data_IF_688175353215
#
_entry.id   IF_688175353215
#
_cell.length_a   1.000
_cell.length_b   1.000
_cell.length_c   1.000
_cell.angle_alpha   90.00
_cell.angle_beta   90.00
_cell.angle_gamma   90.00
#
_symmetry.space_group_name_H-M   'P 1'
#
loop_
_entity.id
_entity.type
_entity.pdbx_description
1 polymer ?
#
# COMPACT_ATOMS: atom_id res chain seq x y z
N UNK A 1 -6.45 -60.19 40.26
CA UNK A 1 -7.44 -59.28 41.50
C UNK A 1 -7.75 -57.57 41.48
N UNK A 2 -7.81 -56.74 40.93
CA UNK A 2 -7.69 -55.40 41.23
C UNK A 2 -8.12 -54.45 39.95
N UNK A 3 -8.95 -53.69 39.74
CA UNK A 3 -9.28 -53.14 38.83
C UNK A 3 -9.23 -51.59 39.49
N UNK A 4 -8.47 -51.15 38.36
CA UNK A 4 -8.27 -49.67 37.99
C UNK A 4 -9.57 -48.90 37.12
N UNK A 5 -9.98 -48.20 38.34
CA UNK A 5 -10.89 -46.89 37.70
C UNK A 5 -10.66 -46.00 36.55
N UNK A 6 -11.13 -45.71 35.67
CA UNK A 6 -11.33 -44.94 34.78
C UNK A 6 -12.05 -43.66 35.01
N UNK A 7 -11.40 -42.58 35.62
CA UNK A 7 -12.42 -40.43 35.60
C UNK A 7 -11.83 -40.90 34.37
N UNK A 8 -12.75 -40.00 33.66
CA UNK A 8 -13.07 -39.44 32.42
C UNK A 8 -12.50 -37.78 32.75
N UNK A 9 -11.19 -37.87 31.70
CA UNK A 9 -10.89 -36.33 31.83
C UNK A 9 -11.78 -35.07 31.35
N UNK A 10 -12.11 -34.00 31.83
CA UNK A 10 -12.92 -33.28 31.59
C UNK A 10 -12.72 -32.57 30.46
N UNK A 11 -13.02 -32.35 28.93
CA UNK A 11 -12.30 -31.67 28.19
C UNK A 11 -13.07 -30.22 28.18
N UNK A 12 -11.99 -29.41 28.31
CA UNK A 12 -11.90 -27.72 28.44
C UNK A 12 -12.43 -27.54 26.91
N UNK A 13 -13.86 -26.70 26.79
CA UNK A 13 -14.49 -26.50 25.76
C UNK A 13 -13.37 -24.82 25.35
N UNK A 14 -12.13 -25.44 24.07
CA UNK A 14 -12.06 -23.94 23.84
C UNK A 14 -13.02 -22.49 23.58
N UNK A 15 -12.83 -21.91 24.06
CA UNK A 15 -13.74 -20.27 23.48
C UNK A 15 -13.09 -20.33 22.25
N UNK A 16 -14.14 -20.04 21.43
CA UNK A 16 -14.28 -19.94 19.97
C UNK A 16 -13.18 -18.31 19.92
N UNK A 17 -12.43 -18.61 18.75
CA UNK A 17 -11.33 -17.60 18.83
C UNK A 17 -12.48 -16.33 18.09
N UNK A 18 -12.06 -15.10 18.77
CA UNK A 18 -13.11 -13.93 18.57
C UNK A 18 -12.66 -13.69 16.65
N UNK A 19 -13.82 -13.33 15.92
CA UNK A 19 -13.55 -13.38 14.77
C UNK A 19 -13.36 -11.45 15.01
N UNK A 20 -12.52 -11.63 13.72
CA UNK A 20 -11.62 -10.01 13.61
C UNK A 20 -12.93 -9.28 13.11
N UNK A 21 -13.43 -8.45 13.64
CA UNK A 21 -14.07 -7.26 13.57
C UNK A 21 -13.98 -6.95 12.06
N UNK A 22 -15.05 -6.71 10.84
CA UNK A 22 -15.03 -6.42 9.29
C UNK A 22 -14.32 -5.09 9.52
N UNK A 23 -13.57 -5.53 7.93
CA UNK A 23 -12.76 -3.91 7.74
C UNK A 23 -14.27 -2.70 7.94
N UNK A 24 -13.85 -1.55 7.72
CA UNK A 24 -14.74 -0.81 7.72
C UNK A 24 -15.31 -0.86 6.13
N UNK A 25 -16.72 -0.39 5.88
CA UNK A 25 -16.44 -0.10 4.27
C UNK A 25 -15.61 0.37 3.42
N UNK A 26 -15.75 0.08 1.68
CA UNK A 26 -15.08 0.96 0.98
C UNK A 26 -15.99 1.94 0.71
N UNK A 27 -15.02 2.93 0.71
CA UNK A 27 -15.41 4.41 -0.03
C UNK A 27 -15.65 4.04 -1.49
N UNK A 28 -17.03 4.34 -1.98
CA UNK A 28 -17.66 3.94 -3.24
C UNK A 28 -16.59 4.21 -4.62
N UNK A 29 -16.42 3.44 -5.13
CA UNK A 29 -15.49 3.15 -6.05
C UNK A 29 -15.90 3.98 -7.62
N UNK A 30 -16.64 4.69 -7.48
CA UNK A 30 -17.21 5.60 -8.58
C UNK A 30 -16.61 6.98 -8.35
N UNK A 31 -15.70 7.25 -9.11
CA UNK A 31 -15.29 8.70 -9.66
C UNK A 31 -16.68 9.28 -9.62
N UNK A 32 -16.39 10.56 -9.26
CA UNK A 32 -18.22 11.46 -9.42
C UNK A 32 -18.39 11.73 -10.96
N UNK A 33 -19.64 11.34 -11.35
CA UNK A 33 -19.43 12.30 -12.84
C UNK A 33 -19.30 13.48 -12.43
N UNK A 34 -18.45 14.84 -13.69
CA UNK A 34 -18.82 15.75 -13.48
C UNK A 34 -20.26 16.64 -12.25
N UNK A 35 -19.81 16.58 -11.16
CA UNK A 35 -20.99 17.76 -11.05
C UNK A 35 -20.82 19.13 -11.32
N UNK A 36 -22.34 19.01 -11.88
CA UNK A 36 -22.65 20.45 -12.56
C UNK A 36 -23.86 21.32 -11.11
N UNK A 37 -23.01 21.24 -9.57
CA UNK A 37 -22.95 22.11 -8.68
C UNK A 37 -22.35 22.72 -9.10
N UNK A 38 -23.07 24.51 -8.27
CA UNK A 38 -22.06 25.13 -7.91
C UNK A 38 -21.20 24.91 -6.68
N UNK A 39 -19.78 25.67 -6.80
CA UNK A 39 -18.60 25.41 -5.84
C UNK A 39 -19.37 25.72 -4.82
N UNK A 40 -19.30 24.58 -3.68
CA UNK A 40 -19.67 25.47 -2.28
C UNK A 40 -18.51 26.51 -2.01
N UNK A 41 -19.30 27.47 -1.24
CA UNK A 41 -18.11 29.00 -0.77
C UNK A 41 -16.85 28.22 -0.37
N UNK A 42 -15.51 28.91 -0.48
CA UNK A 42 -14.51 28.25 0.01
C UNK A 42 -14.35 28.38 1.36
N UNK A 43 -14.57 26.72 2.27
CA UNK A 43 -14.34 26.80 3.16
C UNK A 43 -12.70 26.22 2.66
N UNK A 44 -11.81 26.62 3.54
CA UNK A 44 -10.24 26.02 2.92
C UNK A 44 -10.18 24.49 3.57
N UNK A 45 -10.35 23.97 2.50
CA UNK A 45 -10.13 22.49 2.98
C UNK A 45 -8.30 22.22 3.50
N UNK A 46 -8.53 21.80 5.01
CA UNK A 46 -7.99 21.11 5.82
C UNK A 46 -6.53 20.47 4.82
N UNK A 47 -6.70 19.43 3.90
CA UNK A 47 -6.59 19.00 3.29
C UNK A 47 -6.19 19.06 2.07
N UNK A 48 -6.31 20.29 1.49
CA UNK A 48 -5.92 20.98 -0.12
C UNK A 48 -4.37 20.78 -0.35
N UNK A 49 -3.58 20.45 0.20
CA UNK A 49 -2.20 20.08 0.28
C UNK A 49 -2.63 18.23 -0.43
N UNK A 50 -3.19 17.53 0.00
CA UNK A 50 -3.43 16.27 -0.77
C UNK A 50 -3.97 16.69 -2.00
N UNK A 51 -3.26 14.86 -2.65
CA UNK A 51 -3.71 15.07 -3.92
C UNK A 51 -4.98 14.71 -4.41
N UNK A 52 -6.05 14.76 -5.06
CA UNK A 52 -7.37 15.10 -5.91
C UNK A 52 -7.40 13.31 -5.67
N UNK A 53 -8.59 12.80 -5.70
CA UNK A 53 -8.86 11.41 -6.37
C UNK A 53 -8.26 11.21 -6.92
N UNK A 54 -7.03 10.17 -7.26
CA UNK A 54 -6.24 9.95 -8.42
C UNK A 54 -6.41 8.24 -8.72
N UNK A 55 -6.20 7.43 -9.95
CA UNK A 55 -5.99 6.78 -10.79
C UNK A 55 -5.05 6.81 -11.50
N UNK A 56 -3.91 5.66 -11.05
CA UNK A 56 -3.04 5.29 -11.78
C UNK A 56 -2.82 3.99 -12.86
N UNK A 57 -3.06 3.76 -13.92
CA UNK A 57 -2.78 2.64 -14.56
C UNK A 57 -2.19 2.15 -15.08
N UNK A 58 -1.23 1.04 -14.47
CA UNK A 58 0.36 0.10 -14.88
C UNK A 58 -0.16 -1.05 -15.98
N UNK A 59 0.77 -0.61 -16.88
CA UNK A 59 1.26 -1.70 -17.36
C UNK A 59 2.03 -2.38 -16.34
N UNK A 60 2.10 -4.49 -16.53
CA UNK A 60 2.60 -4.74 -15.99
C UNK A 60 3.35 -6.19 -16.53
N UNK A 61 4.51 -6.47 -16.17
CA UNK A 61 5.41 -7.08 -17.05
C UNK A 61 6.27 -8.12 -15.65
N UNK A 62 6.15 -9.20 -16.19
CA UNK A 62 7.07 -9.67 -14.94
C UNK A 62 7.48 -11.53 -15.26
N UNK A 63 7.97 -12.20 -14.08
CA UNK A 63 8.58 -13.47 -14.57
C UNK A 63 8.36 -14.39 -13.30
N UNK A 64 7.70 -15.25 -13.39
CA UNK A 64 7.77 -16.53 -12.31
C UNK A 64 7.42 -17.95 -13.33
N UNK A 65 8.77 -19.01 -13.52
CA UNK A 65 8.70 -19.76 -14.59
C UNK A 65 7.88 -19.62 -15.75
N UNK A 66 8.19 -18.67 -16.34
CA UNK A 66 8.20 -18.00 -17.39
C UNK A 66 7.55 -16.45 -17.56
N UNK A 67 7.43 -16.05 -18.84
CA UNK A 67 7.09 -14.61 -18.66
C UNK A 67 5.18 -14.26 -17.81
N UNK A 68 5.26 -13.43 -17.46
CA UNK A 68 3.90 -12.66 -16.89
C UNK A 68 3.74 -11.38 -17.59
N UNK A 69 2.46 -10.90 -18.37
CA UNK A 69 1.82 -9.97 -18.43
C UNK A 69 0.64 -9.46 -18.07
N UNK A 70 -0.01 -8.45 -17.54
CA UNK A 70 -0.83 -8.05 -17.03
C UNK A 70 -0.91 -6.28 -17.09
N UNK A 71 -1.84 -6.08 -15.45
CA UNK A 71 -1.79 -4.74 -15.17
C UNK A 71 -2.33 -4.67 -14.41
N UNK A 72 -2.07 -2.87 -13.26
CA UNK A 72 -2.47 -2.64 -12.13
C UNK A 72 -3.13 -1.72 -12.22
N UNK A 73 -3.94 -1.22 -10.98
CA UNK A 73 -4.66 -0.17 -10.90
C UNK A 73 -4.39 0.33 -9.43
N UNK A 74 -3.84 1.73 -8.94
CA UNK A 74 -3.71 2.10 -8.17
C UNK A 74 -5.49 3.58 -7.91
N UNK A 75 -5.56 3.26 -7.06
CA UNK A 75 -6.94 4.54 -6.71
C UNK A 75 -6.81 5.15 -5.65
N UNK A 76 -6.73 6.09 -5.35
CA UNK A 76 -6.27 7.54 -3.95
C UNK A 76 -8.24 7.99 -4.17
N UNK A 77 -8.81 7.60 -3.30
CA UNK A 77 -9.73 8.37 -2.74
C UNK A 77 -9.66 9.54 -1.51
N UNK A 78 -10.56 10.15 -1.43
CA UNK A 78 -10.71 10.97 0.02
C UNK A 78 -12.03 11.44 -0.04
N UNK A 79 -12.43 11.65 1.36
CA UNK A 79 -13.74 12.24 1.71
C UNK A 79 -13.33 13.13 3.34
N UNK A 80 -13.08 14.41 3.31
CA UNK A 80 -12.60 15.18 4.24
C UNK A 80 -11.61 14.53 4.73
N UNK A 81 -11.35 13.95 5.81
CA UNK A 81 -10.40 13.39 6.36
C UNK A 81 -9.80 12.10 6.10
N UNK A 82 -10.85 11.24 5.77
CA UNK A 82 -10.64 10.20 5.47
C UNK A 82 -10.42 9.37 4.32
N UNK A 83 -9.35 8.57 4.22
CA UNK A 83 -8.47 8.00 2.77
C UNK A 83 -9.44 6.57 2.36
N UNK A 84 -9.02 6.12 1.33
CA UNK A 84 -8.97 4.80 1.20
C UNK A 84 -7.69 4.59 -0.20
N UNK A 85 -7.15 3.81 -0.21
CA UNK A 85 -6.03 3.25 -1.17
C UNK A 85 -6.09 2.32 -1.73
N UNK A 86 -6.02 1.62 -2.73
CA UNK A 86 -6.74 0.40 -3.69
C UNK A 86 -5.79 0.31 -4.67
N UNK A 87 -4.89 -1.12 -4.55
CA UNK A 87 -4.11 -1.07 -5.30
C UNK A 87 -4.51 -2.81 -6.00
N UNK A 88 -5.30 -2.60 -7.09
CA UNK A 88 -5.93 -3.76 -7.96
C UNK A 88 -4.88 -4.41 -9.19
N UNK A 89 -4.33 -5.24 -8.99
CA UNK A 89 -3.22 -6.01 -9.78
C UNK A 89 -3.60 -7.57 -10.83
N UNK A 90 -4.27 -7.26 -11.74
CA UNK A 90 -4.35 -8.78 -12.71
C UNK A 90 -3.38 -9.55 -13.62
N UNK A 91 -2.94 -10.13 -13.53
CA UNK A 91 -2.38 -11.26 -14.06
C UNK A 91 -2.36 -12.68 -14.58
N UNK A 92 -1.89 -12.79 -16.02
CA UNK A 92 -2.57 -13.96 -16.65
C UNK A 92 -3.73 -13.94 -16.38
N UNK A 93 -4.59 -15.31 -16.99
CA UNK A 93 -5.90 -15.68 -17.37
C UNK A 93 -6.70 -15.53 -16.15
N UNK A 94 -6.13 -15.91 -14.57
CA UNK A 94 -7.42 -15.94 -12.92
C UNK A 94 -6.83 -15.11 -11.85
N UNK A 95 -5.35 -14.62 -11.82
CA UNK A 95 -4.90 -14.52 -10.67
C UNK A 95 -4.99 -12.80 -10.61
N UNK A 96 -5.78 -12.58 -9.41
CA UNK A 96 -6.08 -11.08 -9.12
C UNK A 96 -5.53 -10.91 -7.81
N UNK A 97 -5.02 -9.80 -7.27
CA UNK A 97 -4.99 -9.72 -6.01
C UNK A 97 -5.57 -8.27 -5.99
N UNK A 98 -5.93 -8.07 -4.90
CA UNK A 98 -6.23 -6.73 -4.47
C UNK A 98 -6.05 -6.03 -3.02
N UNK A 99 -5.17 -5.02 -2.57
CA UNK A 99 -4.70 -4.56 -1.18
C UNK A 99 -5.52 -3.50 -1.23
N UNK A 100 -5.65 -3.27 -0.24
CA UNK A 100 -6.61 -2.01 0.25
C UNK A 100 -6.17 -1.54 1.67
N UNK A 101 -6.15 -0.06 1.74
CA UNK A 101 -5.39 0.62 2.99
C UNK A 101 -6.94 1.33 3.36
N UNK A 102 -7.24 1.66 4.30
CA UNK A 102 -8.17 2.19 5.03
C UNK A 102 -7.12 3.47 5.94
N UNK A 103 -7.92 4.47 6.60
CA UNK A 103 -7.72 5.29 7.46
C UNK A 103 -7.92 7.09 7.48
N UNK A 104 -7.19 7.79 7.95
CA UNK A 104 -7.43 9.08 8.02
C UNK A 104 -6.49 10.00 7.98
N UNK A 105 -6.43 11.30 7.62
CA UNK A 105 -5.15 12.13 7.21
C UNK A 105 -5.30 12.74 8.88
N UNK A 106 -4.00 12.64 9.54
CA UNK A 106 -3.70 13.75 10.50
C UNK A 106 -2.11 14.75 10.32
N UNK A 107 -2.99 15.62 9.98
CA UNK A 107 -2.34 16.83 10.19
C UNK A 107 -1.26 16.92 8.43
N UNK A 108 -0.60 16.45 8.24
CA UNK A 108 0.26 16.17 6.85
C UNK A 108 0.73 14.58 7.08
N UNK A 109 0.13 13.71 7.44
CA UNK A 109 0.49 12.32 7.87
C UNK A 109 -0.92 11.24 7.13
N UNK A 110 -0.45 10.16 6.14
CA UNK A 110 -1.38 9.38 6.90
C UNK A 110 -1.27 8.29 7.63
N UNK A 111 -2.46 8.45 8.41
CA UNK A 111 -2.65 7.26 9.60
C UNK A 111 -3.30 6.06 9.03
N UNK A 112 -2.85 4.93 8.36
CA UNK A 112 -3.30 3.71 8.29
C UNK A 112 -4.36 2.95 9.70
N UNK A 113 -5.58 2.78 8.92
CA UNK A 113 -6.58 1.80 10.80
C UNK A 113 -6.58 0.55 10.06
N UNK A 114 -6.42 0.20 8.72
CA UNK A 114 -6.83 -0.68 8.23
C UNK A 114 -6.21 -1.53 7.16
N UNK A 115 -5.69 -2.41 7.08
CA UNK A 115 -5.27 -2.90 5.68
C UNK A 115 -5.24 -4.37 5.34
N UNK A 116 -5.57 -4.78 3.72
CA UNK A 116 -5.95 -5.83 3.79
C UNK A 116 -5.57 -6.40 2.34
N UNK A 117 -5.18 -7.63 2.61
CA UNK A 117 -4.23 -8.21 1.01
C UNK A 117 -5.57 -9.38 1.04
N UNK A 118 -6.10 -9.60 -0.43
CA UNK A 118 -7.80 -10.28 -0.89
C UNK A 118 -6.17 -10.89 -2.37
N UNK A 119 -6.44 -12.16 -2.08
CA UNK A 119 -6.22 -13.23 -3.52
C UNK A 119 -6.94 -13.84 -3.45
N UNK A 120 -7.56 -14.72 -4.31
CA UNK A 120 -7.97 -15.84 -5.15
C UNK A 120 -8.87 -17.04 -4.00
N UNK A 121 -7.73 -17.12 -2.95
CA UNK A 121 -7.96 -18.37 -2.04
C UNK A 121 -7.74 -18.08 -0.80
N UNK A 122 -7.39 -17.00 -0.40
CA UNK A 122 -6.58 -16.35 0.90
C UNK A 122 -7.25 -14.86 0.97
N UNK A 123 -7.26 -14.61 2.57
CA UNK A 123 -7.73 -13.06 2.47
C UNK A 123 -6.32 -12.51 4.19
N UNK A 124 -6.03 -11.68 3.77
CA UNK A 124 -4.92 -11.38 5.07
C UNK A 124 -5.14 -9.59 5.27
N UNK A 125 -5.06 -9.64 6.31
CA UNK A 125 -5.76 -8.67 7.11
C UNK A 125 -4.30 -8.25 7.79
N UNK A 126 -4.01 -6.66 8.40
CA UNK A 126 -3.30 -5.94 9.61
C UNK A 126 -4.10 -4.89 10.14
N UNK A 127 -4.65 -4.49 11.02
CA UNK A 127 -5.27 -3.08 11.60
C UNK A 127 -3.89 -2.90 12.30
N UNK A 128 -4.53 -1.02 12.76
CA UNK A 128 -3.40 -0.26 13.58
C UNK A 128 -4.35 0.73 14.31
N UNK A 129 -4.37 -0.11 15.84
CA UNK A 129 -5.49 0.70 16.72
C UNK A 129 -4.70 0.95 17.85
N UNK A 130 -4.96 2.55 18.30
CA UNK A 130 -4.39 3.04 18.98
C UNK A 130 -2.77 2.91 18.86
N UNK A 131 -2.14 2.04 20.14
CA UNK A 131 -0.59 2.30 20.22
C UNK A 131 -0.19 0.92 19.44
N UNK A 132 -0.98 0.39 18.93
CA UNK A 132 -0.81 -1.50 18.66
C UNK A 132 -0.98 -1.07 17.43
N UNK A 133 -0.12 -2.64 16.44
CA UNK A 133 -0.56 -3.23 15.16
C UNK A 133 -0.75 -4.70 15.60
N UNK A 134 -1.86 -4.46 14.93
CA UNK A 134 -2.61 -6.06 15.56
C UNK A 134 -2.97 -7.16 14.12
N UNK A 135 -1.68 -8.01 13.82
CA UNK A 135 -1.83 -9.17 12.86
C UNK A 135 -2.58 -9.85 12.39
N UNK A 136 -2.72 -10.49 11.45
CA UNK A 136 -3.72 -11.47 11.55
C UNK A 136 -4.00 -12.60 11.63
N UNK A 137 -2.59 -13.17 12.86
CA UNK A 137 -2.57 -13.92 12.97
C UNK A 137 -2.69 -13.66 15.26
N UNK A 138 -3.07 -13.41 15.82
CA UNK A 138 -3.70 -12.87 16.29
C UNK A 138 -2.08 -11.82 17.33
N UNK A 139 -1.18 -11.44 16.90
CA UNK A 139 0.06 -11.19 17.36
C UNK A 139 -0.34 -9.38 17.43
N UNK A 140 -0.18 -8.72 18.60
CA UNK A 140 0.17 -7.12 18.69
C UNK A 140 1.61 -6.62 18.67
N UNK A 141 1.82 -5.97 18.35
CA UNK A 141 3.17 -4.88 18.23
C UNK A 141 2.81 -3.50 19.01
N UNK A 142 4.00 -2.74 19.17
CA UNK A 142 4.17 -1.48 19.22
C UNK A 142 3.87 -0.93 18.02
N UNK A 143 2.44 0.13 17.87
CA UNK A 143 2.77 0.87 16.73
C UNK A 143 3.80 2.38 16.91
N UNK A 144 4.75 2.10 15.82
CA UNK A 144 5.98 3.16 15.46
C UNK A 144 4.89 4.25 14.95
N UNK A 145 5.65 5.89 14.86
CA UNK A 145 5.29 6.83 14.20
C UNK A 145 5.40 6.60 12.93
N UNK A 146 4.44 7.31 12.22
CA UNK A 146 4.22 7.32 11.11
C UNK A 146 3.94 5.93 10.10
N UNK A 147 3.32 4.48 10.81
CA UNK A 147 3.58 3.82 10.62
C UNK A 147 2.82 3.35 9.10
N UNK A 148 3.34 2.85 8.11
CA UNK A 148 2.68 2.81 6.56
C UNK A 148 2.35 1.36 6.59
N UNK A 149 1.10 1.21 5.05
CA UNK A 149 1.12 0.07 4.99
C UNK A 149 1.50 -0.32 3.54
N UNK A 150 1.52 -1.27 2.34
CA UNK A 150 2.08 -1.88 1.16
C UNK A 150 1.30 -0.41 0.12
N UNK A 151 -0.30 -0.37 0.50
CA UNK A 151 -0.94 0.48 0.00
C UNK A 151 -0.58 2.21 0.23
N UNK A 152 -0.25 2.86 1.60
CA UNK A 152 -0.99 4.11 1.96
C UNK A 152 0.36 4.46 1.87
N UNK A 153 1.55 3.51 1.55
CA UNK A 153 3.07 4.04 1.20
C UNK A 153 3.07 5.28 0.07
N UNK A 154 2.75 4.50 -1.13
CA UNK A 154 2.81 4.95 -2.54
C UNK A 154 2.52 6.96 -2.32
N UNK A 155 0.96 6.75 -1.20
CA UNK A 155 0.44 8.18 -1.89
C UNK A 155 1.24 9.08 -0.79
N UNK A 156 1.71 8.07 0.26
CA UNK A 156 2.78 9.45 1.74
C UNK A 156 3.70 9.37 0.97
N UNK A 157 4.76 9.06 0.48
CA UNK A 157 5.76 9.45 0.02
C UNK A 157 5.49 10.33 -1.20
N UNK A 158 4.54 9.77 -1.94
CA UNK A 158 4.49 11.23 -3.18
C UNK A 158 4.06 12.64 -2.51
N UNK A 159 3.38 12.59 -1.20
CA UNK A 159 2.87 13.80 -0.93
C UNK A 159 4.28 14.36 0.31
N UNK A 160 4.68 13.45 0.76
CA UNK A 160 6.25 14.31 1.09
C UNK A 160 6.98 14.55 0.78
N UNK A 161 7.30 14.19 -0.71
CA UNK A 161 8.07 14.87 -1.89
C UNK A 161 7.69 15.91 -2.09
N UNK A 162 6.04 15.92 -2.61
CA UNK A 162 5.19 16.75 -2.96
C UNK A 162 5.30 18.29 -2.12
N UNK A 163 5.55 17.99 -1.01
CA UNK A 163 5.54 18.98 0.25
C UNK A 163 6.85 19.45 0.35
N UNK A 164 7.53 18.80 0.66
CA UNK A 164 9.19 19.34 0.60
C UNK A 164 9.67 18.52 2.30
N UNK A 165 8.39 17.75 2.66
CA UNK A 165 9.15 17.28 4.34
C UNK A 165 10.06 16.10 3.73
N UNK A 166 9.95 15.26 2.62
CA UNK A 166 11.09 14.70 2.52
C UNK A 166 11.85 15.22 1.26
N UNK A 167 13.10 15.46 1.06
CA UNK A 167 13.79 15.79 -0.38
C UNK A 167 13.43 14.69 -1.12
N UNK A 168 13.42 14.58 -2.29
CA UNK A 168 13.55 13.74 -3.52
C UNK A 168 15.12 14.14 -4.00
N UNK A 169 16.20 13.57 -3.54
CA UNK A 169 17.34 14.08 -4.67
C UNK A 169 18.31 12.91 -3.89
N UNK A 170 19.49 12.90 -5.00
CA UNK A 170 20.60 11.76 -4.85
C UNK A 170 21.08 11.65 -3.61
N UNK A 171 21.03 10.56 -2.99
CA UNK A 171 22.05 11.05 -1.61
C UNK A 171 21.18 10.75 -0.56
N UNK A 172 19.69 10.73 -0.88
CA UNK A 172 18.84 11.08 0.34
C UNK A 172 18.51 9.84 1.10
N UNK A 173 18.07 9.75 2.34
CA UNK A 173 18.00 8.43 2.70
C UNK A 173 16.26 8.25 3.17
N UNK A 174 15.65 7.43 2.45
CA UNK A 174 14.01 7.46 3.17
C UNK A 174 13.56 6.32 3.60
N UNK A 175 13.21 6.43 4.93
CA UNK A 175 12.92 5.58 6.00
C UNK A 175 11.04 5.67 6.16
N UNK A 176 11.13 4.03 6.32
CA UNK A 176 9.40 3.91 6.37
C UNK A 176 8.78 2.66 7.26
N UNK A 177 8.04 3.09 8.35
CA UNK A 177 7.94 1.55 9.57
C UNK A 177 6.63 1.20 8.03
N UNK A 178 6.51 -0.36 7.85
CA UNK A 178 5.63 -0.91 6.60
C UNK A 178 4.86 -2.31 7.94
N UNK A 179 3.82 -1.70 8.12
CA UNK A 179 2.66 -2.74 8.57
C UNK A 179 2.35 -4.03 7.62
N UNK A 180 2.43 -5.28 7.47
CA UNK A 180 1.87 -6.07 6.78
C UNK A 180 1.89 -7.21 7.49
N UNK A 181 0.90 -8.60 6.64
CA UNK A 181 0.41 -9.41 7.04
C UNK A 181 1.55 -10.11 7.80
N UNK A 182 2.89 -10.11 7.43
CA UNK A 182 3.65 -11.32 7.80
C UNK A 182 4.65 -10.41 8.97
N UNK A 183 4.28 -8.80 9.24
CA UNK A 183 4.48 -8.48 10.52
C UNK A 183 5.21 -6.99 10.48
N UNK A 184 5.96 -6.21 11.03
CA UNK A 184 6.52 -4.72 11.22
C UNK A 184 7.44 -4.19 10.90
N UNK A 185 7.96 -3.98 9.90
CA UNK A 185 9.49 -3.75 9.72
C UNK A 185 10.00 -2.63 9.14
N UNK A 186 10.82 -1.67 9.98
CA UNK A 186 11.64 -0.44 9.32
C UNK A 186 12.18 -1.08 8.06
N UNK A 187 11.50 0.04 6.75
CA UNK A 187 12.16 -0.16 5.17
C UNK A 187 12.94 1.20 5.14
N UNK A 188 14.26 0.58 4.98
CA UNK A 188 15.30 2.32 4.44
C UNK A 188 14.89 2.08 2.86
N UNK A 189 15.12 3.22 2.32
CA UNK A 189 15.64 3.47 0.75
C UNK A 189 16.97 4.23 0.41
N UNK A 190 17.72 3.86 -0.27
CA UNK A 190 18.35 5.33 -0.81
C UNK A 190 17.91 5.63 -2.01
N UNK A 191 17.97 6.76 -2.15
CA UNK A 191 17.43 7.83 -3.22
C UNK A 191 18.92 7.89 -3.94
N UNK A 192 18.63 7.42 -5.46
CA UNK A 192 19.15 7.40 -6.74
C UNK A 192 18.71 7.99 -7.44
N UNK A 193 19.48 8.62 -8.80
CA UNK A 193 19.20 9.46 -9.58
C UNK A 193 19.52 10.55 -9.94
N UNK A 194 18.80 11.48 -10.85
CA UNK A 194 17.92 11.25 -11.91
C UNK A 194 18.36 10.37 -13.03
N UNK A 195 17.10 9.12 -12.83
CA UNK A 195 17.22 8.34 -14.43
C UNK A 195 16.15 8.66 -15.67
N UNK A 196 16.66 8.51 -16.76
CA UNK A 196 14.98 8.67 -17.90
C UNK A 196 14.64 7.54 -18.21
N UNK A 197 13.26 7.44 -17.88
CA UNK A 197 12.29 6.26 -17.87
C UNK A 197 11.78 7.04 -18.99
N UNK A 198 11.67 5.73 -20.19
CA UNK A 198 10.85 5.88 -21.42
C UNK A 198 9.45 5.34 -21.08
N UNK A 199 8.27 6.29 -20.85
CA UNK A 199 6.73 5.90 -20.86
C UNK A 199 6.24 5.98 -21.72
N UNK A 200 4.61 5.36 -21.94
CA UNK A 200 3.62 5.68 -22.93
C UNK A 200 3.12 6.59 -23.08
N UNK A 201 3.24 7.21 -22.29
CA UNK A 201 1.75 8.40 -22.16
C UNK A 201 2.60 9.67 -22.55
N UNK A 202 4.24 9.93 -21.82
CA UNK A 202 4.65 11.16 -21.60
C UNK A 202 6.15 11.04 -22.00
N UNK A 203 6.46 10.12 -22.79
CA UNK A 203 7.93 9.53 -23.22
C UNK A 203 8.63 9.65 -22.56
N UNK A 204 10.10 10.42 -22.62
CA UNK A 204 11.14 10.53 -21.43
C UNK A 204 10.51 11.19 -20.18
N UNK A 205 10.91 10.72 -19.38
CA UNK A 205 10.64 11.11 -17.94
C UNK A 205 11.15 11.24 -17.00
N UNK A 206 11.87 12.19 -16.33
CA UNK A 206 12.95 12.30 -15.19
C UNK A 206 12.53 11.58 -13.91
N UNK A 207 12.69 10.38 -13.18
CA UNK A 207 12.57 9.92 -12.33
C UNK A 207 14.08 9.59 -11.45
N UNK A 208 13.29 9.33 -9.71
CA UNK A 208 14.38 9.20 -8.71
C UNK A 208 14.12 7.88 -8.69
N UNK A 209 15.25 7.11 -8.50
CA UNK A 209 14.89 5.63 -7.92
C UNK A 209 15.35 4.99 -6.73
N UNK A 210 14.54 4.79 -5.66
CA UNK A 210 14.70 4.58 -4.25
C UNK A 210 14.82 3.00 -4.38
N UNK A 211 15.88 2.89 -3.68
CA UNK A 211 16.64 1.14 -3.97
C UNK A 211 15.97 0.69 -1.91
N UNK A 212 15.66 -0.47 -2.06
CA UNK A 212 15.49 -0.73 -0.65
C UNK A 212 17.03 -1.07 -0.39
N UNK A 213 17.01 -0.78 0.93
CA UNK A 213 18.53 -1.54 1.89
C UNK A 213 17.74 -2.78 2.25
N UNK A 214 18.89 -3.85 2.64
CA UNK A 214 18.61 -5.52 2.75
C UNK A 214 18.16 -5.22 4.37
N UNK A 215 17.02 -6.16 4.63
CA UNK A 215 16.58 -5.74 6.30
C UNK A 215 17.69 -7.23 6.92
N UNK A 216 17.87 -6.49 7.81
CA UNK A 216 18.60 -7.80 8.57
C UNK A 216 18.08 -9.01 8.73
N UNK A 217 17.12 -9.21 9.00
CA UNK A 217 15.98 -10.49 9.42
C UNK A 217 14.87 -9.79 8.90
N UNK A 218 14.46 -10.41 7.41
CA UNK A 218 13.55 -9.98 6.50
C UNK A 218 12.43 -10.82 6.71
N UNK A 219 10.89 -10.67 6.96
CA UNK A 219 9.90 -11.49 6.95
C UNK A 219 9.66 -11.61 5.74
N UNK A 220 10.10 -12.46 5.13
CA UNK A 220 9.95 -12.83 3.69
C UNK A 220 11.05 -12.22 2.47
N UNK A 221 11.01 -12.55 1.66
CA UNK A 221 11.59 -12.22 0.13
C UNK A 221 11.51 -11.09 -0.82
N UNK A 222 9.86 -10.98 -0.13
CA UNK A 222 9.70 -9.35 -1.39
C UNK A 222 10.54 -7.90 -1.23
N UNK A 223 11.02 -7.36 -2.32
CA UNK A 223 11.71 -5.93 -1.97
C UNK A 223 10.66 -5.29 -3.00
N UNK A 224 10.94 -4.48 -2.82
CA UNK A 224 10.26 -3.59 -3.36
C UNK A 224 10.96 -2.33 -4.35
N UNK A 225 11.61 -1.75 -5.94
CA UNK A 225 12.04 -0.96 -6.06
C UNK A 225 11.30 0.35 -6.61
N UNK A 226 11.21 1.77 -6.39
CA UNK A 226 10.34 2.73 -6.77
C UNK A 226 11.18 3.68 -7.99
N UNK A 227 10.16 4.66 -8.56
CA UNK A 227 10.92 5.79 -9.23
C UNK A 227 9.80 6.57 -8.95
N UNK A 228 9.96 7.47 -8.76
CA UNK A 228 9.27 9.11 -8.46
C UNK A 228 9.65 9.60 -9.69
N UNK A 229 8.43 10.70 -10.14
CA UNK A 229 8.74 11.84 -11.00
C UNK A 229 8.24 12.74 -10.63
N UNK A 230 8.98 14.17 -10.76
CA UNK A 230 8.51 15.10 -10.12
C UNK A 230 7.73 16.10 -10.84
N UNK A 231 7.85 15.40 -12.68
CA UNK A 231 7.11 16.22 -13.71
C UNK A 231 5.41 15.38 -13.43
N UNK A 232 5.51 14.13 -12.62
CA UNK A 232 3.98 13.54 -12.46
C UNK A 232 3.54 13.41 -10.83
N UNK A 233 3.92 14.70 -10.47
CA UNK A 233 3.59 15.29 -9.28
C UNK A 233 3.83 14.24 -8.49
N UNK A 234 4.89 13.81 -8.70
CA UNK A 234 5.96 12.81 -7.83
C UNK A 234 5.22 11.61 -7.45
N UNK A 235 4.13 11.07 -8.43
CA UNK A 235 3.71 9.90 -8.29
C UNK A 235 4.71 9.23 -8.87
N UNK A 236 4.38 7.20 -8.47
CA UNK A 236 5.59 6.59 -8.68
C UNK A 236 5.28 6.32 -10.27
N UNK A 237 6.11 6.31 -11.11
CA UNK A 237 6.42 6.27 -12.74
C UNK A 237 6.55 4.66 -13.08
N UNK A 238 7.38 3.93 -11.89
CA UNK A 238 7.48 2.96 -12.15
C UNK A 238 7.83 2.11 -10.90
N UNK A 239 7.43 0.77 -10.48
CA UNK A 239 7.31 -0.25 -9.67
C UNK A 239 8.13 -1.24 -9.97
N UNK A 240 9.15 -2.05 -8.97
CA UNK A 240 9.42 -3.47 -9.34
C UNK A 240 9.72 -3.99 -8.13
N UNK A 241 8.95 -5.05 -8.40
CA UNK A 241 8.85 -5.93 -6.65
C UNK A 241 9.34 -7.21 -7.32
N UNK A 242 10.27 -7.52 -6.74
CA UNK A 242 11.09 -8.82 -6.72
C UNK A 242 10.66 -9.69 -5.39
N UNK A 243 10.49 -11.48 -6.21
CA UNK A 243 10.07 -12.14 -4.68
C UNK A 243 11.43 -13.19 -4.53
N UNK A 244 12.17 -12.81 -4.12
CA UNK A 244 13.63 -13.45 -4.08
C UNK A 244 14.42 -13.48 -5.82
N UNK A 245 15.05 -14.06 -5.96
CA UNK A 245 15.78 -14.53 -7.14
C UNK A 245 14.79 -14.69 -8.66
N UNK A 246 13.91 -15.29 -8.41
CA UNK A 246 13.13 -16.14 -9.28
C UNK A 246 11.81 -15.94 -10.17
N UNK A 247 11.69 -14.69 -8.90
CA UNK A 247 10.42 -14.29 -9.91
C UNK A 247 10.31 -12.54 -9.06
N UNK A 248 9.78 -11.51 -10.32
CA UNK A 248 9.50 -10.25 -10.03
C UNK A 248 8.35 -10.04 -11.19
N UNK A 249 8.02 -8.83 -10.82
CA UNK A 249 7.02 -7.81 -11.13
C UNK A 249 7.66 -6.38 -11.48
N UNK A 250 7.55 -5.96 -12.44
CA UNK A 250 7.80 -4.92 -13.35
C UNK A 250 6.36 -3.90 -13.96
N UNK A 251 6.24 -2.47 -13.05
CA UNK A 251 4.91 -1.83 -13.24
C UNK A 251 5.17 -0.68 -13.73
N UNK A 252 4.72 0.09 -15.21
CA UNK A 252 4.97 1.05 -15.70
C UNK A 252 3.40 1.34 -15.70
N UNK A 253 3.93 3.30 -15.51
CA UNK A 253 2.55 3.79 -15.60
C UNK A 253 2.69 4.06 -16.73
N UNK A 254 0.90 3.89 -17.36
CA UNK A 254 0.26 4.10 -18.91
C UNK A 254 -0.53 5.17 -18.78
N UNK A 255 -1.28 5.44 -17.31
CA UNK A 255 -2.48 6.83 -17.71
C UNK A 255 -2.55 7.47 -15.60
N UNK A 256 -2.72 8.43 -15.94
CA UNK A 256 -3.48 9.61 -14.67
C UNK A 256 -4.10 9.69 -14.77
N UNK A 257 -5.72 9.57 -14.44
CA UNK A 257 -6.65 10.29 -14.07
C UNK A 257 -6.78 10.94 -12.82
N UNK A 258 -6.80 12.01 -12.76
CA UNK A 258 -7.33 12.87 -11.43
C UNK A 258 -8.40 13.38 -11.89
N UNK A 259 -9.43 13.94 -10.29
CA UNK A 259 -10.56 14.22 -10.58
C UNK A 259 -9.87 15.91 -10.59
N UNK A 260 -11.29 17.05 -10.94
CA UNK A 260 -10.52 18.37 -10.96
C UNK A 260 -10.61 18.90 -9.20
N UNK A 261 -9.78 20.01 -8.87
CA UNK A 261 -9.87 20.73 -7.95
C UNK A 261 -10.99 21.67 -7.76
#
# INVERSE_FOLDING_TARGET
>A
MAAASDAPGTVEAASPAAVPAPLPAPLSAALPAPLSTPPPAPGTDPHAEWPTDTRLSYRLQGFYRGPIDGDAQVTWQREGDRYQVQIAIRMALFLRVTLTSQGRIVGDQLQPAAYQEQMPNRTRSVRIEGTQVLLGNGSALPRPDGVQDTASQFVELSHRFATGRQALAEGEVVRLWMARPGGLDEWTYDVRGPVTLGTPAWGAVQAFHLVPRPIERPRGNITAQMWFAPSLQYLPARIRISFGDEAWLDLMVERIDQAAR
#
